data_IF_687909498598
#
_entry.id   IF_687909498598
#
_cell.length_a   1.000
_cell.length_b   1.000
_cell.length_c   1.000
_cell.angle_alpha   90.00
_cell.angle_beta   90.00
_cell.angle_gamma   90.00
#
_symmetry.space_group_name_H-M   'P 1'
#
loop_
_entity.id
_entity.type
_entity.pdbx_description
1 polymer ?
#
# COMPACT_ATOMS: atom_id res chain seq x y z
N UNK A 1 15.73 2.89 -22.32
CA UNK A 1 14.60 2.37 -21.89
C UNK A 1 13.73 2.97 -22.13
N UNK A 2 12.96 3.16 -23.37
CA UNK A 2 11.72 4.11 -23.91
C UNK A 2 10.30 3.53 -23.42
N UNK A 3 9.77 3.93 -22.56
CA UNK A 3 8.48 3.83 -21.77
C UNK A 3 7.40 3.68 -23.23
N UNK A 4 6.68 3.05 -23.41
CA UNK A 4 6.12 3.37 -24.53
C UNK A 4 4.78 3.99 -24.05
N UNK A 5 4.18 4.86 -24.89
CA UNK A 5 2.76 5.96 -24.45
C UNK A 5 1.74 5.59 -24.04
N UNK A 6 1.97 3.47 -23.91
CA UNK A 6 0.54 3.36 -23.51
C UNK A 6 1.02 2.84 -22.06
N UNK A 7 2.23 2.59 -21.89
CA UNK A 7 3.06 2.73 -20.13
C UNK A 7 2.62 4.05 -19.74
N UNK A 8 2.69 4.83 -20.21
CA UNK A 8 2.59 5.99 -19.41
C UNK A 8 1.25 6.29 -19.38
N UNK A 9 0.20 5.88 -20.37
CA UNK A 9 -1.10 5.76 -20.03
C UNK A 9 -1.58 5.07 -18.73
N UNK A 10 -1.25 3.72 -18.93
CA UNK A 10 -1.57 3.03 -17.66
C UNK A 10 -1.21 3.55 -16.80
N UNK A 11 -0.28 4.34 -15.88
CA UNK A 11 0.58 5.10 -14.92
C UNK A 11 -1.20 6.26 -14.55
N UNK A 12 -0.65 6.99 -15.78
CA UNK A 12 -1.93 8.16 -15.66
C UNK A 12 -3.43 7.90 -15.19
N UNK A 13 -4.20 6.63 -15.86
CA UNK A 13 -4.97 5.95 -15.85
C UNK A 13 -4.82 5.83 -13.60
N UNK A 14 -4.15 5.05 -13.64
CA UNK A 14 -3.94 5.00 -11.94
C UNK A 14 -3.33 6.03 -10.89
N UNK A 15 -2.83 6.89 -11.19
CA UNK A 15 -2.66 8.40 -10.75
C UNK A 15 -4.35 9.33 -10.72
N UNK A 16 -4.89 8.90 -11.75
CA UNK A 16 -6.39 9.86 -12.06
C UNK A 16 -7.31 8.61 -10.82
N UNK A 17 -7.69 7.46 -10.93
CA UNK A 17 -8.39 7.08 -10.24
C UNK A 17 -8.20 7.21 -8.83
N UNK A 18 -6.73 6.84 -8.39
CA UNK A 18 -5.81 7.34 -7.00
C UNK A 18 -6.97 9.24 -6.97
N UNK A 19 -7.03 10.27 -7.35
CA UNK A 19 -7.11 11.13 -7.42
C UNK A 19 -8.94 11.42 -7.03
N UNK A 20 -9.29 10.83 -8.39
CA UNK A 20 -10.84 10.67 -7.90
C UNK A 20 -11.50 9.91 -7.05
N UNK A 21 -10.92 8.94 -6.51
CA UNK A 21 -11.32 8.21 -5.23
C UNK A 21 -11.25 8.60 -3.92
N UNK A 22 -10.23 9.95 -4.03
CA UNK A 22 -9.43 10.24 -3.06
C UNK A 22 -10.89 12.29 -2.99
N UNK A 23 -10.98 12.50 -4.05
CA UNK A 23 -11.84 13.16 -3.93
C UNK A 23 -13.33 13.24 -4.03
N UNK A 24 -13.55 11.80 -4.16
CA UNK A 24 -15.02 11.35 -3.61
C UNK A 24 -15.06 11.00 -2.84
N UNK A 25 -14.30 10.27 -1.68
CA UNK A 25 -14.39 10.07 -0.08
C UNK A 25 -14.01 11.56 0.59
N UNK A 26 -13.66 12.52 0.30
CA UNK A 26 -13.52 13.68 0.41
C UNK A 26 -14.98 14.52 1.13
N UNK A 27 -16.13 13.95 0.78
CA UNK A 27 -17.37 14.17 1.08
C UNK A 27 -17.93 13.90 2.42
N UNK A 28 -17.16 12.49 2.55
CA UNK A 28 -17.72 11.66 4.05
C UNK A 28 -16.59 12.17 4.80
N UNK A 29 -15.64 12.76 5.26
CA UNK A 29 -14.83 13.08 6.11
C UNK A 29 -15.41 14.96 6.65
N UNK A 30 -16.21 15.00 7.99
CA UNK A 30 -17.30 15.90 8.49
C UNK A 30 -16.39 16.82 9.60
N UNK A 31 -15.42 15.90 9.89
CA UNK A 31 -14.56 16.11 11.10
C UNK A 31 -13.23 15.67 11.21
N UNK A 32 -11.90 16.00 12.26
CA UNK A 32 -10.77 15.33 12.51
C UNK A 32 -11.30 14.12 13.01
N UNK A 33 -12.21 13.45 13.95
CA UNK A 33 -12.61 12.28 14.13
C UNK A 33 -13.02 11.21 13.38
N UNK A 34 -13.34 11.46 11.94
CA UNK A 34 -13.70 11.20 10.37
C UNK A 34 -12.27 10.89 9.93
N UNK A 35 -11.36 11.69 9.90
CA UNK A 35 -10.26 11.92 9.03
C UNK A 35 -9.50 10.95 9.87
N UNK A 36 -9.11 10.66 10.99
CA UNK A 36 -8.20 10.17 11.77
C UNK A 36 -8.90 8.60 11.94
N UNK A 37 -9.80 8.45 11.97
CA UNK A 37 -10.62 7.38 12.54
C UNK A 37 -11.69 6.86 11.94
N UNK A 38 -11.76 7.21 10.78
CA UNK A 38 -13.13 7.21 10.08
C UNK A 38 -14.56 7.13 11.10
N UNK A 39 -14.94 7.52 12.14
CA UNK A 39 -15.80 7.45 12.81
C UNK A 39 -15.65 6.42 13.74
N UNK A 40 -15.25 5.52 13.52
CA UNK A 40 -15.46 3.88 14.05
C UNK A 40 -16.13 3.57 13.07
N UNK A 41 -16.29 3.63 11.87
CA UNK A 41 -17.17 3.30 10.35
C UNK A 41 -16.18 1.98 9.80
N UNK A 42 -14.91 2.47 10.49
CA UNK A 42 -13.74 1.71 9.41
C UNK A 42 -14.05 0.12 10.12
N UNK A 43 -14.74 -1.01 9.71
CA UNK A 43 -14.59 -2.45 10.32
C UNK A 43 -13.33 -2.91 10.06
N UNK A 44 -13.57 -3.96 11.32
CA UNK A 44 -12.05 -4.44 11.87
C UNK A 44 -11.61 -5.05 10.10
N UNK A 45 -12.07 -5.64 9.62
CA UNK A 45 -11.58 -5.98 8.21
C UNK A 45 -10.76 -5.07 7.69
N UNK A 46 -11.17 -3.72 7.53
CA UNK A 46 -10.50 -2.58 6.92
C UNK A 46 -9.60 -2.05 7.21
N UNK A 47 -9.63 -2.04 8.50
CA UNK A 47 -8.70 -1.52 9.70
C UNK A 47 -7.25 -3.09 9.77
N UNK A 48 -7.43 -4.12 9.41
CA UNK A 48 -6.62 -4.78 9.45
C UNK A 48 -5.81 -4.83 8.10
N UNK A 49 -6.82 -5.17 7.31
CA UNK A 49 -6.20 -4.89 5.62
C UNK A 49 -5.37 -3.37 5.25
N UNK A 50 -5.90 -2.47 5.62
CA UNK A 50 -4.95 -1.27 6.09
C UNK A 50 -3.65 -1.42 6.52
N UNK A 51 -3.30 -1.54 7.51
CA UNK A 51 -2.41 -2.16 8.28
C UNK A 51 -1.26 -2.84 7.96
N UNK A 52 -2.06 -3.83 7.08
CA UNK A 52 -0.85 -5.18 6.05
C UNK A 52 -0.93 -4.55 5.02
N UNK A 53 -1.06 -3.28 4.40
CA UNK A 53 -1.05 -2.89 3.16
C UNK A 53 -0.20 -1.82 3.50
N UNK A 54 -0.07 -1.09 4.83
CA UNK A 54 0.96 0.01 4.93
C UNK A 54 2.59 -0.10 5.40
N UNK A 55 2.85 -2.20 5.28
CA UNK A 55 3.85 -2.58 5.25
C UNK A 55 4.35 -2.58 4.27
N UNK A 56 3.91 -2.74 2.84
CA UNK A 56 3.81 -3.51 1.48
C UNK A 56 4.31 -1.92 0.85
N UNK A 57 5.18 -1.52 0.94
CA UNK A 57 5.50 -0.06 -0.47
C UNK A 57 6.47 -0.70 -1.15
N UNK A 58 6.77 0.19 -2.28
CA UNK A 58 7.59 0.04 -3.49
C UNK A 58 9.11 -0.04 -3.53
N UNK A 59 9.29 0.43 -1.77
CA UNK A 59 11.02 0.46 -1.48
C UNK A 59 10.85 -0.72 -0.56
N UNK A 60 9.74 -1.60 0.15
CA UNK A 60 9.73 -2.75 0.43
C UNK A 60 9.99 -3.83 -0.27
N UNK A 61 9.31 -3.97 -1.56
CA UNK A 61 9.85 -4.87 -2.57
C UNK A 61 10.97 -5.14 -3.15
N UNK A 62 11.27 -3.95 -3.28
CA UNK A 62 13.03 -3.43 -3.97
C UNK A 62 13.96 -4.09 -2.86
N UNK A 63 13.73 -3.85 -1.51
CA UNK A 63 14.67 -4.07 -0.53
C UNK A 63 14.42 -5.98 -0.44
N UNK A 64 13.47 -6.66 -0.45
CA UNK A 64 13.13 -7.68 -0.39
C UNK A 64 13.51 -8.52 -1.29
N UNK A 65 13.76 -7.86 -2.70
CA UNK A 65 13.90 -8.52 -3.87
C UNK A 65 15.39 -8.17 -3.62
N UNK A 66 16.12 -7.28 -3.13
CA UNK A 66 17.54 -7.48 -3.49
C UNK A 66 18.01 -8.57 -2.24
N UNK A 67 17.58 -8.12 -1.28
CA UNK A 67 18.10 -9.43 0.34
C UNK A 67 17.63 -10.89 -0.28
N UNK A 68 17.31 -11.14 -1.06
CA UNK A 68 16.85 -12.55 -1.88
C UNK A 68 17.52 -12.79 -3.04
N UNK A 69 17.89 -12.08 -3.89
CA UNK A 69 18.99 -12.12 -4.68
C UNK A 69 20.71 -12.50 -4.35
N UNK A 70 20.68 -11.41 -3.13
CA UNK A 70 22.27 -11.82 -2.57
C UNK A 70 22.42 -12.69 -1.75
N UNK A 71 21.12 -13.04 -0.37
CA UNK A 71 21.34 -14.16 0.58
C UNK A 71 21.02 -15.23 0.17
N UNK A 72 19.70 -15.53 -1.09
CA UNK A 72 18.65 -16.37 -1.12
C UNK A 72 17.32 -16.70 -0.12
N UNK A 73 16.56 -18.02 0.57
CA UNK A 73 15.63 -17.67 1.60
C UNK A 73 16.14 -17.26 2.85
N UNK A 74 17.28 -16.74 3.12
CA UNK A 74 17.88 -17.24 4.21
C UNK A 74 16.74 -15.82 5.41
N UNK A 75 16.57 -14.77 4.58
CA UNK A 75 16.26 -13.58 5.57
C UNK A 75 14.70 -14.28 5.89
N UNK A 76 14.03 -15.19 5.48
CA UNK A 76 12.26 -16.06 5.51
C UNK A 76 12.70 -16.31 6.79
N UNK A 77 13.63 -17.07 7.43
CA UNK A 77 14.27 -17.43 8.15
C UNK A 77 13.69 -16.84 10.33
N UNK A 78 14.48 -15.73 9.75
CA UNK A 78 14.31 -14.93 10.78
C UNK A 78 12.41 -13.99 10.73
N UNK A 79 11.87 -13.99 9.76
CA UNK A 79 10.51 -13.96 9.75
C UNK A 79 9.49 -15.07 10.35
N UNK A 80 10.54 -16.33 10.43
CA UNK A 80 9.77 -17.68 10.52
C UNK A 80 10.01 -17.12 12.23
N UNK A 81 10.89 -16.88 12.79
CA UNK A 81 11.66 -16.72 14.13
C UNK A 81 10.81 -15.61 14.71
N UNK A 82 10.54 -14.33 14.25
CA UNK A 82 9.90 -13.06 14.87
C UNK A 82 8.55 -13.61 15.06
N UNK A 83 7.77 -14.66 14.42
CA UNK A 83 6.22 -14.97 14.78
C UNK A 83 5.83 -15.26 16.45
N UNK A 84 5.07 -14.85 17.09
CA UNK A 84 5.18 -16.11 18.61
C UNK A 84 4.45 -17.33 17.94
#
# INVERSE_FOLDING_TARGET
MNLHWVDWAIVLALVAFLILTAQFTRRYVRGVSDFLVANRCGGRYLICISSGGAELGAVTIVALWQVYTNSGFTGLWWKVAEWP
#
